data_IF_417994665378
#
_entry.id   IF_417994665378
#
_cell.length_a   1.000
_cell.length_b   1.000
_cell.length_c   1.000
_cell.angle_alpha   90.00
_cell.angle_beta   90.00
_cell.angle_gamma   90.00
#
_symmetry.space_group_name_H-M   'P 1'
#
loop_
_entity.id
_entity.type
_entity.pdbx_description
1 polymer ?
#
# COMPACT_ATOMS: atom_id res chain seq x y z
N UNK A 1 -38.92 22.72 -42.15
CA UNK A 1 -38.69 21.73 -41.52
C UNK A 1 -37.17 22.08 -41.02
N UNK A 2 -37.37 21.58 -39.92
CA UNK A 2 -36.22 21.95 -38.54
C UNK A 2 -36.45 20.22 -38.01
N UNK A 3 -35.29 19.26 -38.20
CA UNK A 3 -35.12 18.22 -37.41
C UNK A 3 -34.24 18.49 -36.29
N UNK A 4 -34.56 18.32 -35.04
CA UNK A 4 -34.11 18.71 -33.66
C UNK A 4 -33.31 17.28 -32.83
N UNK A 5 -32.20 17.36 -33.31
CA UNK A 5 -31.61 15.73 -32.45
C UNK A 5 -31.49 16.33 -31.00
N UNK A 6 -32.36 14.90 -30.11
CA UNK A 6 -32.02 15.37 -29.15
C UNK A 6 -31.13 14.14 -28.97
N UNK A 7 -29.75 14.62 -28.42
CA UNK A 7 -28.74 14.12 -27.64
C UNK A 7 -29.06 13.95 -26.13
N UNK A 8 -29.37 12.26 -26.06
CA UNK A 8 -29.94 12.08 -24.65
C UNK A 8 -28.29 11.25 -23.99
N UNK A 9 -27.44 12.36 -22.91
CA UNK A 9 -26.29 11.79 -22.49
C UNK A 9 -26.97 11.13 -21.09
N UNK A 10 -26.27 9.32 -21.70
CA UNK A 10 -26.87 8.66 -20.65
C UNK A 10 -25.81 8.69 -19.67
N UNK A 11 -26.31 8.87 -17.97
CA UNK A 11 -25.43 8.76 -17.03
C UNK A 11 -25.07 7.66 -16.86
N UNK A 12 -23.75 7.66 -16.05
CA UNK A 12 -23.45 6.37 -15.65
C UNK A 12 -24.63 5.39 -14.94
N UNK A 13 -24.99 6.11 -14.02
CA UNK A 13 -26.13 5.17 -13.59
C UNK A 13 -27.39 4.57 -13.93
N UNK A 14 -27.71 5.40 -15.06
CA UNK A 14 -28.75 4.47 -15.49
C UNK A 14 -28.69 3.62 -16.21
N UNK A 15 -27.31 3.37 -17.02
CA UNK A 15 -26.75 2.48 -17.89
C UNK A 15 -26.72 1.14 -16.79
N UNK A 16 -26.20 0.93 -15.39
CA UNK A 16 -26.36 -0.25 -14.55
C UNK A 16 -27.65 -0.35 -14.35
N UNK A 17 -28.39 0.52 -13.75
CA UNK A 17 -30.37 -0.15 -13.54
C UNK A 17 -30.95 -0.58 -14.08
N UNK A 18 -30.75 -0.26 -15.55
CA UNK A 18 -31.06 -1.18 -16.76
C UNK A 18 -30.55 -2.88 -16.64
N UNK A 19 -29.40 -1.86 -16.73
CA UNK A 19 -28.28 -4.14 -16.83
C UNK A 19 -28.55 -4.75 -15.77
N UNK A 20 -28.63 -4.05 -14.44
CA UNK A 20 -29.30 -4.78 -13.17
C UNK A 20 -30.95 -5.22 -12.87
N UNK A 21 -31.54 -4.30 -13.42
CA UNK A 21 -33.19 -4.58 -13.76
C UNK A 21 -33.14 -5.77 -14.22
N UNK A 22 -32.47 -5.87 -15.74
CA UNK A 22 -32.97 -7.17 -16.26
C UNK A 22 -31.99 -8.35 -15.87
N UNK A 23 -31.48 -8.23 -14.98
CA UNK A 23 -30.75 -9.58 -14.05
C UNK A 23 -31.16 -10.21 -13.39
N UNK A 24 -32.31 -9.14 -12.61
CA UNK A 24 -33.21 -9.75 -11.80
C UNK A 24 -34.67 -10.74 -11.58
N UNK A 25 -35.00 -10.83 -12.89
CA UNK A 25 -35.99 -11.47 -13.60
C UNK A 25 -35.89 -13.54 -13.57
N UNK A 26 -34.62 -14.14 -13.47
CA UNK A 26 -34.81 -15.31 -13.56
C UNK A 26 -33.15 -15.74 -13.30
N UNK A 27 -33.01 -16.26 -11.86
CA UNK A 27 -31.85 -16.70 -10.85
C UNK A 27 -31.91 -18.21 -11.28
N UNK A 28 -31.04 -18.08 -12.33
CA UNK A 28 -30.57 -19.20 -12.60
C UNK A 28 -29.55 -19.50 -12.19
N UNK A 29 -29.86 -20.94 -10.98
CA UNK A 29 -28.48 -21.62 -10.02
C UNK A 29 -27.45 -22.04 -10.85
N UNK A 30 -26.50 -21.36 -11.42
CA UNK A 30 -25.24 -21.70 -12.11
C UNK A 30 -25.09 -23.18 -11.54
N UNK A 31 -24.79 -24.23 -12.84
CA UNK A 31 -24.09 -25.60 -12.13
C UNK A 31 -22.66 -24.98 -11.53
N UNK A 32 -22.14 -26.21 -11.20
CA UNK A 32 -20.85 -25.94 -10.07
C UNK A 32 -20.23 -26.07 -11.44
N UNK A 33 -20.17 -26.08 -12.37
CA UNK A 33 -19.17 -26.16 -14.35
C UNK A 33 -19.17 -24.72 -13.88
N UNK A 34 -20.66 -24.37 -14.78
CA UNK A 34 -20.63 -22.68 -15.09
C UNK A 34 -19.63 -22.07 -13.80
N UNK A 35 -19.42 -22.07 -12.82
CA UNK A 35 -19.09 -21.55 -11.94
C UNK A 35 -17.44 -21.62 -12.05
N UNK A 36 -17.23 -22.59 -12.10
CA UNK A 36 -15.65 -23.21 -12.33
C UNK A 36 -15.02 -22.75 -13.37
N UNK A 37 -15.61 -22.88 -14.51
CA UNK A 37 -15.25 -22.05 -15.75
C UNK A 37 -15.32 -20.51 -15.53
N UNK A 38 -16.11 -20.11 -14.84
CA UNK A 38 -15.82 -17.98 -15.12
C UNK A 38 -14.93 -17.75 -14.03
N UNK A 39 -14.56 -18.86 -12.47
CA UNK A 39 -13.38 -18.75 -11.63
C UNK A 39 -12.33 -18.89 -12.56
N UNK A 40 -12.17 -20.16 -13.40
CA UNK A 40 -11.16 -20.32 -14.31
C UNK A 40 -10.67 -19.12 -15.26
N UNK A 41 -11.33 -18.55 -15.91
CA UNK A 41 -11.59 -17.24 -17.13
C UNK A 41 -11.13 -16.01 -16.06
N UNK A 42 -11.89 -15.70 -14.75
CA UNK A 42 -11.39 -14.66 -13.93
C UNK A 42 -9.99 -14.51 -13.62
N UNK A 43 -9.54 -16.20 -13.39
CA UNK A 43 -7.86 -16.12 -12.41
C UNK A 43 -7.01 -15.64 -13.68
N UNK A 44 -7.50 -16.16 -15.05
CA UNK A 44 -6.13 -15.57 -16.08
C UNK A 44 -6.37 -14.76 -16.41
N UNK A 45 -8.04 -13.92 -16.53
CA UNK A 45 -7.98 -11.96 -16.87
C UNK A 45 -7.17 -11.36 -15.41
N UNK A 46 -7.41 -12.18 -14.51
CA UNK A 46 -6.44 -11.32 -12.95
C UNK A 46 -5.31 -11.55 -13.41
N UNK A 47 -4.58 -12.48 -13.83
CA UNK A 47 -2.75 -12.69 -14.23
C UNK A 47 -2.75 -11.60 -15.57
N UNK A 48 -3.39 -11.67 -16.42
CA UNK A 48 -3.21 -10.48 -17.55
C UNK A 48 -3.28 -9.34 -17.40
N UNK A 49 -4.95 -9.08 -16.14
CA UNK A 49 -4.28 -7.34 -15.36
C UNK A 49 -3.15 -7.57 -14.48
N UNK A 50 -2.44 -8.30 -14.06
CA UNK A 50 -1.67 -7.90 -13.07
C UNK A 50 -0.29 -7.77 -13.71
N UNK A 51 -0.08 -8.16 -15.00
CA UNK A 51 0.90 -8.38 -15.83
C UNK A 51 0.94 -7.27 -16.56
N UNK A 52 -0.54 -6.81 -17.18
CA UNK A 52 -0.59 -5.68 -17.77
C UNK A 52 -0.03 -3.97 -16.88
N UNK A 53 -0.78 -4.26 -15.74
CA UNK A 53 -0.34 -3.18 -14.41
C UNK A 53 1.32 -3.54 -14.21
N UNK A 54 1.94 -4.08 -14.41
CA UNK A 54 3.67 -4.50 -13.80
C UNK A 54 4.07 -3.39 -15.37
N UNK A 55 3.83 -4.62 -16.44
CA UNK A 55 4.59 -3.31 -17.34
C UNK A 55 4.48 -1.98 -17.60
N UNK A 56 3.28 -1.56 -16.95
CA UNK A 56 2.69 0.09 -17.36
C UNK A 56 3.26 0.55 -15.99
N UNK A 57 3.83 0.15 -14.88
CA UNK A 57 4.50 0.46 -13.63
C UNK A 57 6.26 0.75 -14.12
N UNK A 58 6.58 -0.93 -14.85
CA UNK A 58 8.08 -0.41 -15.23
C UNK A 58 8.08 0.49 -16.23
N UNK A 59 7.42 0.77 -17.20
CA UNK A 59 7.39 2.14 -18.39
C UNK A 59 7.33 3.58 -17.33
N UNK A 60 6.31 3.79 -16.98
CA UNK A 60 6.42 4.83 -16.13
C UNK A 60 7.66 5.44 -15.89
N UNK A 61 8.18 4.40 -14.75
CA UNK A 61 9.68 4.39 -14.22
C UNK A 61 10.35 5.00 -14.99
N UNK A 62 10.80 4.11 -16.46
CA UNK A 62 11.52 4.68 -17.04
C UNK A 62 11.40 6.03 -17.74
N UNK A 63 10.01 6.64 -17.90
CA UNK A 63 9.49 7.74 -18.22
C UNK A 63 10.27 9.05 -17.11
N UNK A 64 9.97 8.41 -16.25
CA UNK A 64 10.12 9.25 -14.84
C UNK A 64 11.91 9.74 -14.82
N UNK A 65 12.82 8.50 -15.21
CA UNK A 65 14.20 8.24 -14.83
C UNK A 65 14.60 9.38 -16.05
N UNK A 66 14.23 9.34 -17.08
CA UNK A 66 14.49 10.41 -18.16
C UNK A 66 14.34 11.48 -17.91
N UNK A 67 12.91 11.66 -17.14
CA UNK A 67 12.42 13.13 -16.69
C UNK A 67 13.52 13.78 -15.60
N UNK A 68 14.19 12.65 -14.79
CA UNK A 68 14.63 12.94 -14.20
C UNK A 68 16.19 13.56 -14.13
N UNK A 69 16.39 12.62 -15.44
CA UNK A 69 18.16 13.36 -15.80
C UNK A 69 18.10 14.08 -16.69
N UNK A 70 17.33 14.46 -17.65
CA UNK A 70 16.67 15.36 -17.64
C UNK A 70 17.12 17.30 -16.99
N UNK A 71 16.23 17.00 -15.59
CA UNK A 71 16.44 17.79 -14.89
C UNK A 71 17.52 17.99 -14.26
N UNK A 72 18.35 16.90 -14.12
CA UNK A 72 19.26 16.70 -13.00
C UNK A 72 20.65 17.59 -13.83
N UNK A 73 21.16 17.24 -14.81
CA UNK A 73 22.23 17.86 -16.11
C UNK A 73 22.00 19.18 -16.25
N UNK A 74 20.46 20.21 -16.39
CA UNK A 74 20.26 21.25 -16.57
C UNK A 74 20.75 22.09 -15.15
N UNK A 75 20.78 21.05 -14.09
CA UNK A 75 20.68 22.13 -12.82
C UNK A 75 22.44 21.74 -12.20
N UNK A 76 22.66 20.85 -12.44
CA UNK A 76 24.23 20.54 -11.99
C UNK A 76 24.78 20.98 -12.77
N UNK A 77 24.74 21.29 -14.18
CA UNK A 77 25.57 22.18 -15.06
C UNK A 77 25.57 23.97 -14.32
N UNK A 78 24.83 24.27 -13.70
CA UNK A 78 24.52 25.73 -12.73
C UNK A 78 25.51 25.37 -11.10
N UNK A 79 25.62 24.29 -10.25
CA UNK A 79 26.19 24.21 -9.36
C UNK A 79 25.72 24.99 -8.06
N UNK A 80 24.21 25.17 -8.13
CA UNK A 80 23.47 26.11 -7.45
C UNK A 80 23.09 25.25 -6.07
N UNK A 81 22.93 24.21 -6.85
CA UNK A 81 21.72 23.02 -6.23
C UNK A 81 22.13 21.70 -5.72
N UNK A 82 21.99 20.98 -5.40
CA UNK A 82 21.88 19.29 -5.38
C UNK A 82 20.49 19.24 -6.16
N UNK A 83 21.04 18.34 -7.37
CA UNK A 83 20.49 17.74 -8.34
C UNK A 83 19.01 16.65 -7.90
N UNK A 84 19.05 16.65 -6.64
CA UNK A 84 18.04 15.31 -5.77
C UNK A 84 17.05 16.29 -5.23
N UNK A 85 17.47 17.15 -5.05
CA UNK A 85 16.11 17.93 -4.05
C UNK A 85 15.50 18.88 -4.77
N UNK A 86 15.68 19.13 -6.47
CA UNK A 86 14.99 20.16 -7.41
C UNK A 86 13.62 19.29 -7.67
N UNK A 87 13.78 18.15 -7.94
CA UNK A 87 12.66 17.19 -8.11
C UNK A 87 11.37 17.21 -6.98
N UNK A 88 11.79 17.20 -5.83
CA UNK A 88 10.76 16.87 -5.01
C UNK A 88 10.38 18.49 -4.73
N UNK A 89 10.68 19.05 -4.57
CA UNK A 89 10.40 20.71 -4.85
C UNK A 89 9.40 20.96 -5.40
N UNK A 90 9.91 20.76 -6.85
CA UNK A 90 9.11 21.32 -7.82
C UNK A 90 7.67 20.10 -7.83
N UNK A 91 7.36 19.21 -7.58
CA UNK A 91 6.29 17.99 -7.48
C UNK A 91 5.38 18.23 -6.03
N UNK A 92 6.01 19.22 -5.11
CA UNK A 92 5.38 19.18 -3.82
C UNK A 92 4.48 21.07 -4.18
N UNK A 93 4.55 21.67 -4.72
CA UNK A 93 3.98 22.79 -5.23
C UNK A 93 3.54 22.54 -6.33
N UNK A 94 2.15 22.85 -6.41
CA UNK A 94 1.05 23.22 -7.43
C UNK A 94 1.08 24.40 -8.24
N UNK A 95 1.48 25.37 -8.20
CA UNK A 95 1.55 26.48 -8.33
C UNK A 95 2.51 26.98 -8.86
N UNK A 96 2.79 27.32 -9.97
CA UNK A 96 4.23 27.78 -10.84
C UNK A 96 4.81 29.12 -9.94
N UNK A 97 4.13 29.86 -9.95
CA UNK A 97 4.25 30.99 -8.37
C UNK A 97 5.27 31.04 -7.15
N UNK A 98 4.37 29.31 -6.62
CA UNK A 98 4.91 28.95 -5.42
C UNK A 98 6.36 27.74 -5.51
N UNK A 99 6.39 27.21 -6.17
CA UNK A 99 7.42 27.01 -7.15
C UNK A 99 8.59 28.14 -7.40
N UNK A 100 8.20 28.74 -7.80
CA UNK A 100 9.35 30.20 -8.17
C UNK A 100 10.01 30.70 -6.51
N UNK A 101 8.83 30.69 -5.80
CA UNK A 101 9.39 31.59 -4.33
C UNK A 101 10.27 30.27 -3.45
N UNK A 102 10.06 29.36 -3.93
CA UNK A 102 10.56 28.28 -3.34
C UNK A 102 12.29 28.09 -3.58
N UNK A 103 12.10 28.35 -4.94
CA UNK A 103 13.59 28.07 -5.35
C UNK A 103 14.79 29.57 -5.22
N UNK A 104 13.61 30.51 -5.17
CA UNK A 104 14.06 31.66 -4.54
C UNK A 104 14.31 31.51 -3.38
N UNK A 105 13.90 30.99 -2.14
CA UNK A 105 14.28 30.83 -0.70
C UNK A 105 15.58 29.93 -0.49
N UNK A 106 15.08 29.09 -0.99
CA UNK A 106 16.44 28.05 -1.58
C UNK A 106 17.72 28.85 -1.84
N UNK A 107 17.89 29.53 -3.08
CA UNK A 107 18.94 30.03 -3.88
C UNK A 107 19.16 31.03 -3.36
N UNK A 108 18.40 31.82 -2.05
CA UNK A 108 19.17 33.21 -1.00
C UNK A 108 20.16 32.46 0.01
N UNK A 109 20.34 31.21 -0.46
CA UNK A 109 21.45 31.30 0.43
C UNK A 109 22.54 31.19 -0.54
N UNK A 110 22.40 31.55 -2.25
CA UNK A 110 23.86 30.95 -2.83
C UNK A 110 24.04 32.04 -3.39
N UNK A 111 22.87 32.69 -4.19
CA UNK A 111 22.85 34.19 -4.99
C UNK A 111 20.99 34.45 -5.80
N UNK A 112 20.54 35.49 -5.80
CA UNK A 112 19.29 35.15 -5.75
C UNK A 112 18.55 35.76 -7.64
N UNK A 113 20.28 36.07 -8.34
CA UNK A 113 20.01 36.61 -10.02
C UNK A 113 20.08 35.05 -10.41
N UNK A 114 20.86 33.71 -9.73
CA UNK A 114 20.65 32.45 -10.33
C UNK A 114 19.74 31.69 -10.30
N UNK A 115 18.95 31.74 -9.27
CA UNK A 115 17.38 31.03 -8.97
C UNK A 115 16.23 31.30 -10.46
N UNK A 116 16.73 32.98 -10.33
CA UNK A 116 15.71 33.20 -11.77
C UNK A 116 15.66 32.73 -13.12
N UNK A 117 17.66 32.82 -13.44
CA UNK A 117 17.65 32.19 -14.50
C UNK A 117 17.47 30.86 -14.69
N UNK A 118 17.93 29.96 -13.47
CA UNK A 118 17.44 28.49 -13.50
C UNK A 118 15.90 27.92 -13.61
N UNK A 119 15.14 28.82 -13.11
CA UNK A 119 13.49 28.79 -13.52
C UNK A 119 13.40 29.06 -14.66
N UNK A 120 13.79 30.12 -15.10
CA UNK A 120 13.55 30.66 -16.74
C UNK A 120 13.64 30.20 -17.63
N UNK A 121 15.26 28.88 -17.57
CA UNK A 121 15.24 27.96 -17.85
C UNK A 121 14.66 26.72 -18.46
N UNK A 122 14.23 26.44 -16.77
CA UNK A 122 13.14 25.33 -16.83
C UNK A 122 12.08 25.83 -17.29
N UNK A 123 11.58 27.00 -17.05
CA UNK A 123 10.34 27.25 -17.73
C UNK A 123 10.18 27.62 -19.71
N UNK A 124 11.59 27.04 -20.05
CA UNK A 124 11.68 27.69 -21.58
C UNK A 124 11.76 26.42 -21.67
N UNK A 125 12.33 25.05 -21.37
CA UNK A 125 12.49 23.89 -22.13
C UNK A 125 11.75 23.11 -21.61
N UNK A 126 11.03 22.98 -20.61
CA UNK A 126 10.19 21.74 -20.21
C UNK A 126 8.59 22.74 -20.12
N UNK A 127 8.07 22.28 -21.38
CA UNK A 127 6.63 22.80 -21.09
C UNK A 127 6.02 21.37 -20.78
N UNK A 128 5.24 21.97 -19.35
CA UNK A 128 4.85 20.45 -18.71
C UNK A 128 3.72 19.93 -19.15
N UNK A 129 2.98 20.76 -19.48
CA UNK A 129 1.67 20.67 -20.21
C UNK A 129 1.39 19.63 -21.17
N UNK A 130 2.55 20.05 -22.50
CA UNK A 130 2.97 19.05 -23.45
C UNK A 130 3.38 17.59 -22.51
N UNK A 131 4.46 17.64 -21.85
CA UNK A 131 4.66 16.63 -21.56
C UNK A 131 3.65 15.80 -20.99
N UNK A 132 2.50 16.50 -20.45
CA UNK A 132 1.44 15.41 -19.76
C UNK A 132 0.66 14.84 -21.09
N UNK A 133 0.75 15.89 -21.91
CA UNK A 133 -0.36 15.93 -23.89
C UNK A 133 0.26 14.68 -24.36
N UNK A 134 2.01 14.40 -24.36
CA UNK A 134 2.50 13.56 -24.83
C UNK A 134 2.41 12.31 -23.91
N UNK A 135 2.57 12.39 -22.52
CA UNK A 135 2.23 10.83 -21.42
C UNK A 135 0.74 10.63 -21.90
N UNK A 136 -0.32 11.39 -21.72
CA UNK A 136 -1.88 10.83 -22.45
C UNK A 136 -1.55 10.12 -23.65
N UNK A 137 -1.14 11.02 -24.56
CA UNK A 137 -1.02 10.13 -26.08
C UNK A 137 -0.49 8.84 -26.07
N UNK A 138 0.66 8.71 -25.84
CA UNK A 138 1.88 7.43 -25.59
C UNK A 138 0.76 5.92 -24.86
N UNK A 139 0.61 6.74 -23.10
CA UNK A 139 -0.17 5.87 -22.86
C UNK A 139 -1.55 5.09 -23.44
N UNK A 140 -2.43 5.83 -24.15
CA UNK A 140 -3.58 5.59 -25.28
C UNK A 140 -2.90 4.81 -25.82
N UNK A 141 -1.59 5.09 -27.24
CA UNK A 141 -1.47 4.15 -28.07
C UNK A 141 -0.97 3.04 -27.34
N UNK A 142 -0.19 2.88 -26.39
CA UNK A 142 0.03 1.48 -26.15
C UNK A 142 -1.09 0.60 -25.88
N UNK A 143 -2.54 1.22 -24.93
CA UNK A 143 -3.63 0.72 -24.52
C UNK A 143 -4.13 -0.17 -25.95
N UNK A 144 -4.27 0.99 -27.07
CA UNK A 144 -4.79 0.39 -28.11
C UNK A 144 -3.48 -0.65 -29.03
N UNK A 145 -2.31 -0.89 -28.23
CA UNK A 145 -1.68 -1.33 -29.25
C UNK A 145 -1.83 -3.18 -28.54
N UNK A 146 -1.87 -3.14 -27.48
CA UNK A 146 -1.74 -4.31 -26.40
C UNK A 146 -3.54 -5.18 -26.25
N UNK A 147 -4.29 -3.90 -26.31
CA UNK A 147 -5.97 -4.89 -26.32
C UNK A 147 -5.83 -5.83 -27.19
N UNK A 148 -5.62 -5.91 -28.59
CA UNK A 148 -5.74 -6.69 -29.50
C UNK A 148 -4.64 -8.39 -28.99
N UNK A 149 -3.47 -7.98 -28.62
CA UNK A 149 -2.97 -9.35 -28.03
C UNK A 149 -3.64 -9.87 -26.87
N UNK A 150 -3.85 -9.26 -25.95
CA UNK A 150 -5.01 -9.93 -24.95
C UNK A 150 -5.87 -10.03 -25.59
N UNK A 151 -6.84 -10.19 -26.63
CA UNK A 151 -8.01 -10.72 -27.26
C UNK A 151 -7.55 -11.55 -28.04
N UNK A 152 -6.85 -12.16 -28.15
CA UNK A 152 -6.28 -12.86 -29.28
C UNK A 152 -5.94 -13.86 -28.13
N UNK A 153 -5.13 -13.71 -26.86
CA UNK A 153 -4.98 -14.76 -25.97
C UNK A 153 -6.37 -15.41 -25.45
N UNK A 154 -7.21 -14.76 -24.96
CA UNK A 154 -8.42 -14.88 -24.66
C UNK A 154 -9.51 -15.58 -25.50
N UNK A 155 -9.15 -15.54 -26.45
CA UNK A 155 -10.02 -16.16 -27.84
C UNK A 155 -9.26 -17.90 -28.44
N UNK A 156 -7.83 -17.66 -27.86
CA UNK A 156 -7.19 -19.06 -28.06
C UNK A 156 -7.43 -19.67 -27.01
N UNK A 157 -7.54 -19.14 -25.52
CA UNK A 157 -7.88 -19.93 -24.23
C UNK A 157 -9.57 -20.68 -24.32
N UNK A 158 -10.35 -19.59 -24.51
CA UNK A 158 -11.59 -19.94 -25.20
C UNK A 158 -11.67 -21.05 -26.53
N UNK A 159 -10.77 -21.35 -27.37
CA UNK A 159 -10.44 -22.52 -28.12
C UNK A 159 -10.60 -23.90 -27.84
N UNK A 160 -9.23 -23.06 -26.87
CA UNK A 160 -8.49 -24.29 -26.49
C UNK A 160 -9.56 -25.25 -24.97
N UNK A 161 -10.24 -24.05 -24.35
CA UNK A 161 -10.93 -24.74 -22.90
C UNK A 161 -11.92 -25.84 -24.17
N UNK A 162 -12.69 -25.19 -24.95
CA UNK A 162 -13.56 -25.70 -26.20
C UNK A 162 -13.05 -26.90 -26.00
N UNK A 163 -11.63 -27.31 -26.91
CA UNK A 163 -11.68 -28.12 -27.73
C UNK A 163 -11.04 -29.71 -26.60
N UNK A 164 -10.65 -29.31 -25.50
CA UNK A 164 -10.29 -29.96 -24.62
C UNK A 164 -11.42 -30.31 -23.31
N UNK A 165 -12.44 -29.90 -22.96
CA UNK A 165 -13.37 -30.29 -22.19
C UNK A 165 -14.70 -30.16 -23.23
N UNK A 166 -15.23 -31.66 -23.52
CA UNK A 166 -16.45 -31.10 -24.39
C UNK A 166 -18.29 -30.59 -23.16
N UNK A 167 -18.33 -30.70 -21.85
CA UNK A 167 -18.76 -29.98 -20.23
C UNK A 167 -18.56 -28.76 -20.94
N UNK A 168 -17.39 -28.33 -21.16
CA UNK A 168 -17.19 -26.47 -21.15
C UNK A 168 -17.66 -25.94 -22.69
N UNK A 169 -17.65 -26.51 -23.34
CA UNK A 169 -18.51 -26.14 -25.35
C UNK A 169 -19.98 -26.61 -24.81
N UNK A 170 -20.81 -27.49 -23.77
CA UNK A 170 -21.70 -27.58 -23.50
C UNK A 170 -22.58 -26.48 -22.76
N UNK A 171 -21.73 -26.09 -21.71
CA UNK A 171 -22.11 -24.96 -20.97
C UNK A 171 -22.01 -23.58 -21.61
N UNK A 172 -20.64 -23.20 -22.41
CA UNK A 172 -20.55 -21.91 -23.47
C UNK A 172 -21.76 -22.22 -24.44
N UNK A 173 -22.11 -23.06 -25.40
CA UNK A 173 -23.62 -22.97 -26.12
C UNK A 173 -24.81 -23.20 -25.34
N UNK A 174 -24.53 -23.32 -24.22
CA UNK A 174 -26.14 -23.14 -23.48
C UNK A 174 -26.66 -21.87 -23.20
N UNK A 175 -25.20 -21.17 -22.83
CA UNK A 175 -25.10 -19.91 -22.47
C UNK A 175 -25.47 -18.96 -23.20
N UNK A 176 -24.70 -19.19 -24.36
CA UNK A 176 -25.12 -18.20 -25.47
C UNK A 176 -26.48 -18.29 -26.21
N UNK A 177 -27.18 -19.70 -26.29
CA UNK A 177 -28.39 -19.84 -26.47
C UNK A 177 -29.63 -19.25 -25.60
N UNK A 178 -29.01 -18.91 -24.64
CA UNK A 178 -29.82 -18.38 -23.51
C UNK A 178 -30.59 -19.50 -22.85
N UNK A 179 -30.69 -20.67 -23.00
CA UNK A 179 -31.15 -22.12 -21.92
C UNK A 179 -29.97 -22.58 -21.33
N UNK A 180 -30.61 -21.62 -20.26
CA UNK A 180 -30.33 -21.63 -18.75
C UNK A 180 -31.09 -22.77 -18.37
N UNK A 181 -30.51 -24.18 -18.31
CA UNK A 181 -31.79 -25.21 -18.07
C UNK A 181 -32.25 -25.45 -16.12
N UNK A 182 -32.73 -25.79 -15.76
CA UNK A 182 -33.44 -25.54 -14.52
C UNK A 182 -33.26 -27.03 -14.36
N UNK A 183 -31.89 -27.56 -13.98
CA UNK A 183 -31.68 -28.77 -13.46
C UNK A 183 -31.93 -28.82 -11.99
N UNK A 184 -33.33 -28.81 -11.52
CA UNK A 184 -33.70 -29.00 -9.96
C UNK A 184 -33.36 -30.59 -9.62
N UNK A 185 -32.80 -31.07 -8.58
CA UNK A 185 -32.37 -32.62 -8.68
C UNK A 185 -33.89 -32.81 -7.37
N UNK A 186 -34.03 -33.99 -8.12
CA UNK A 186 -35.61 -34.50 -7.16
C UNK A 186 -34.99 -35.16 -5.92
N UNK A 187 -35.77 -34.90 -5.02
CA UNK A 187 -35.53 -35.37 -3.80
C UNK A 187 -36.00 -36.63 -3.53
N UNK A 188 -34.84 -37.49 -3.37
CA UNK A 188 -35.28 -38.83 -2.55
C UNK A 188 -35.57 -38.71 -0.93
N UNK A 189 -36.31 -39.60 -0.76
CA UNK A 189 -37.54 -39.65 0.40
C UNK A 189 -36.37 -40.42 1.57
N UNK A 190 -36.53 -39.47 3.27
CA UNK A 190 -36.44 -39.50 4.43
C UNK A 190 -36.03 -40.49 4.78
N UNK A 191 -34.73 -40.93 5.99
CA UNK A 191 -34.63 -40.97 6.82
C UNK A 191 -35.26 -40.41 8.02
N UNK A 192 -35.71 -40.88 9.10
CA UNK A 192 -35.78 -40.45 10.62
C UNK A 192 -35.14 -39.45 10.83
N UNK A 193 -36.23 -38.72 11.84
CA UNK A 193 -36.40 -37.30 12.41
C UNK A 193 -34.89 -36.98 12.95
N UNK A 194 -33.76 -36.04 11.86
CA UNK A 194 -32.63 -35.56 12.17
C UNK A 194 -33.13 -34.08 13.09
N UNK A 195 -32.20 -33.88 13.84
CA UNK A 195 -32.72 -32.42 14.46
C UNK A 195 -32.68 -31.32 13.11
N UNK A 196 -33.66 -30.77 12.73
CA UNK A 196 -33.98 -30.08 11.32
C UNK A 196 -32.93 -28.73 11.52
N UNK A 197 -31.64 -29.04 10.29
CA UNK A 197 -31.41 -28.15 10.37
C UNK A 197 -31.83 -26.47 9.61
N UNK A 198 -31.57 -25.15 10.64
CA UNK A 198 -32.11 -24.02 10.36
C UNK A 198 -31.71 -23.30 9.05
N UNK A 199 -29.71 -23.69 9.13
CA UNK A 199 -28.97 -22.83 8.56
C UNK A 199 -27.71 -22.92 8.98
N UNK A 200 -27.10 -21.94 8.36
CA UNK A 200 -25.48 -21.97 8.45
C UNK A 200 -25.24 -20.41 8.60
N UNK A 201 -24.33 -20.25 9.76
CA UNK A 201 -23.93 -19.23 10.16
C UNK A 201 -22.25 -18.70 10.10
N UNK A 202 -21.32 -18.15 9.11
CA UNK A 202 -20.42 -17.70 9.37
C UNK A 202 -19.60 -16.34 9.54
N UNK A 203 -18.96 -16.41 10.97
CA UNK A 203 -18.42 -15.44 11.31
C UNK A 203 -16.39 -15.22 10.73
N UNK A 204 -16.81 -13.87 10.37
CA UNK A 204 -15.39 -12.96 9.75
C UNK A 204 -14.73 -12.29 10.94
N UNK A 205 -14.17 -12.94 11.74
CA UNK A 205 -13.64 -11.95 12.76
C UNK A 205 -12.00 -10.52 12.35
N UNK A 206 -12.24 -9.58 12.47
CA UNK A 206 -11.65 -8.70 11.99
C UNK A 206 -10.09 -8.57 13.47
N UNK A 207 -9.42 -9.24 13.43
CA UNK A 207 -8.20 -9.65 14.28
C UNK A 207 -7.25 -8.42 14.11
N UNK A 208 -6.99 -7.65 15.68
CA UNK A 208 -5.50 -6.81 16.16
C UNK A 208 -4.20 -7.25 16.24
N UNK A 209 -3.73 -7.50 15.21
CA UNK A 209 -2.51 -7.95 15.23
C UNK A 209 -0.80 -6.96 15.89
N UNK A 210 -0.34 -6.76 16.52
CA UNK A 210 0.76 -6.33 16.74
C UNK A 210 2.15 -6.65 16.39
N UNK A 211 2.69 -5.88 15.32
CA UNK A 211 3.96 -6.50 14.75
C UNK A 211 4.79 -5.36 14.99
N UNK A 212 6.07 -5.72 15.21
CA UNK A 212 7.37 -5.09 15.26
C UNK A 212 8.00 -4.84 14.28
N UNK A 213 7.91 -3.21 13.86
CA UNK A 213 8.69 -3.33 12.41
C UNK A 213 10.12 -2.08 13.25
N UNK A 214 10.80 -2.79 12.58
CA UNK A 214 12.78 -2.35 12.60
C UNK A 214 13.09 -1.42 11.29
N UNK A 215 13.64 -0.08 11.61
CA UNK A 215 14.53 0.66 11.01
C UNK A 215 15.78 0.94 11.04
N UNK A 216 15.95 1.62 10.70
CA UNK A 216 17.46 2.73 10.41
C UNK A 216 17.31 3.89 10.52
N UNK A 217 17.43 4.77 11.43
CA UNK A 217 17.77 6.54 11.89
C UNK A 217 18.41 6.52 10.74
N UNK A 218 18.16 7.87 10.23
CA UNK A 218 19.31 8.37 8.68
C UNK A 218 20.89 8.66 9.45
N UNK A 219 21.53 8.73 9.12
CA UNK A 219 23.06 9.02 8.89
C UNK A 219 23.06 10.29 9.81
N UNK A 220 23.65 10.68 10.99
CA UNK A 220 23.73 11.96 11.52
C UNK A 220 25.33 12.18 11.43
N UNK A 221 25.49 13.53 11.02
CA UNK A 221 26.72 13.85 10.66
C UNK A 221 27.10 14.89 12.34
N UNK A 222 28.19 14.11 12.96
CA UNK A 222 28.59 15.26 14.49
C UNK A 222 30.22 15.53 14.17
N UNK A 223 30.42 16.48 14.37
CA UNK A 223 31.67 16.87 14.30
C UNK A 223 31.80 18.15 15.29
N UNK A 224 33.28 18.60 14.62
CA UNK A 224 33.30 20.19 15.38
C UNK A 224 35.20 20.82 15.57
N UNK A 225 35.22 21.44 15.73
CA UNK A 225 36.83 21.94 16.51
C UNK A 225 36.63 21.89 18.01
N UNK A 226 37.92 21.42 18.85
CA UNK A 226 38.24 22.50 20.26
C UNK A 226 39.79 21.87 20.44
N UNK A 227 39.59 22.33 21.86
CA UNK A 227 40.81 21.71 22.29
C UNK A 227 41.31 20.63 23.39
N UNK A 228 41.83 20.21 23.64
CA UNK A 228 41.95 18.91 24.15
C UNK A 228 40.83 18.16 25.06
N UNK A 229 40.36 17.38 24.49
CA UNK A 229 38.45 17.14 25.42
C UNK A 229 37.97 16.56 25.26
N UNK A 230 37.57 15.61 25.85
CA UNK A 230 36.24 14.51 24.84
C UNK A 230 35.07 15.27 25.43
N UNK A 231 33.88 15.51 24.60
CA UNK A 231 32.76 15.85 24.14
C UNK A 231 31.62 14.87 24.10
N UNK A 232 30.58 15.36 24.46
CA UNK A 232 29.49 14.05 24.37
C UNK A 232 28.03 15.01 23.90
N UNK A 233 28.35 14.10 22.43
CA UNK A 233 26.69 15.16 21.17
C UNK A 233 25.32 14.56 22.31
N UNK A 234 24.64 15.11 22.06
CA UNK A 234 23.36 14.36 22.30
C UNK A 234 22.99 14.20 21.05
N UNK A 235 22.42 13.05 20.44
CA UNK A 235 21.79 12.29 19.57
C UNK A 235 20.17 12.18 19.86
N UNK A 236 19.01 12.69 19.12
CA UNK A 236 17.59 12.58 19.34
C UNK A 236 17.02 12.04 18.15
N UNK A 237 16.01 11.19 18.28
CA UNK A 237 15.26 10.87 17.49
C UNK A 237 15.16 12.06 16.53
N UNK A 238 14.86 11.73 15.00
CA UNK A 238 14.32 13.17 14.48
C UNK A 238 12.78 13.39 14.83
N UNK A 239 12.12 13.93 14.88
CA UNK A 239 10.68 14.31 15.52
C UNK A 239 9.61 13.90 14.72
N UNK A 240 9.81 13.59 13.74
CA UNK A 240 8.85 13.56 12.57
C UNK A 240 8.59 11.82 12.53
N UNK A 241 10.04 11.06 13.15
CA UNK A 241 9.95 9.42 13.03
C UNK A 241 9.27 9.01 14.29
N UNK A 242 9.71 9.97 15.61
CA UNK A 242 9.78 9.72 16.84
C UNK A 242 7.41 9.70 17.18
N UNK A 243 6.92 11.26 16.36
CA UNK A 243 5.17 11.22 16.01
C UNK A 243 5.02 9.92 15.30
N UNK A 244 6.09 8.92 14.61
CA UNK A 244 5.16 7.95 13.78
C UNK A 244 5.27 7.03 14.78
N UNK A 245 5.73 6.75 16.27
CA UNK A 245 5.82 5.90 17.18
C UNK A 245 7.31 4.71 16.93
N UNK A 246 8.30 5.74 16.22
CA UNK A 246 9.56 4.90 16.24
C UNK A 246 10.20 5.29 17.46
N UNK A 247 11.16 4.35 17.83
CA UNK A 247 11.78 4.52 18.77
C UNK A 247 13.66 3.68 18.81
N UNK A 248 14.39 4.35 19.53
CA UNK A 248 15.55 3.99 19.56
C UNK A 248 15.58 2.29 19.78
N UNK A 249 16.11 1.28 19.12
CA UNK A 249 16.28 -0.05 19.80
C UNK A 249 17.22 -0.22 20.62
N UNK A 250 17.12 0.12 22.04
CA UNK A 250 17.87 0.02 22.57
C UNK A 250 18.55 -1.29 23.35
N UNK A 251 17.95 -2.30 22.87
CA UNK A 251 18.52 -3.80 23.23
C UNK A 251 19.63 -3.99 22.04
N UNK A 252 19.44 -3.79 20.56
CA UNK A 252 20.06 -3.75 19.41
C UNK A 252 20.96 -2.96 19.64
N UNK A 253 20.94 -1.73 20.14
CA UNK A 253 22.02 -0.58 20.26
C UNK A 253 23.11 -1.01 21.13
N UNK A 254 22.90 -1.78 22.37
CA UNK A 254 24.00 -2.23 22.75
C UNK A 254 24.29 -3.58 22.87
N UNK A 255 23.72 -3.76 22.24
CA UNK A 255 24.66 -5.40 21.74
C UNK A 255 25.36 -5.16 20.65
N UNK A 256 25.00 -4.60 19.73
CA UNK A 256 26.21 -4.69 17.96
C UNK A 256 26.63 -3.42 18.40
N UNK A 257 25.84 -2.19 19.40
CA UNK A 257 26.82 -1.29 18.93
C UNK A 257 26.32 0.31 18.05
N UNK A 258 27.30 1.08 17.44
CA UNK A 258 26.60 2.14 16.66
C UNK A 258 27.97 2.13 15.67
N UNK A 259 27.59 1.79 14.12
CA UNK A 259 28.25 1.83 13.20
C UNK A 259 28.52 3.04 12.84
N UNK A 260 30.12 3.74 12.72
CA UNK A 260 30.77 4.96 12.59
C UNK A 260 31.65 5.11 11.57
N UNK A 261 31.71 6.03 10.99
CA UNK A 261 32.78 6.65 10.21
C UNK A 261 33.86 7.52 10.64
N UNK A 262 34.82 7.66 10.69
CA UNK A 262 35.73 8.93 10.90
C UNK A 262 35.84 9.52 9.12
N UNK A 263 35.60 10.63 9.29
CA UNK A 263 36.24 11.67 7.90
C UNK A 263 37.41 12.02 8.32
N UNK A 264 38.89 11.74 7.97
CA UNK A 264 40.02 12.34 8.33
C UNK A 264 39.98 13.63 7.06
N UNK A 265 39.82 14.70 7.71
CA UNK A 265 40.25 16.07 7.10
C UNK A 265 41.86 16.34 7.50
N UNK A 266 42.52 15.73 8.21
CA UNK A 266 43.73 15.77 8.64
C UNK A 266 44.60 14.67 9.40
N UNK A 267 45.60 14.37 8.81
CA UNK A 267 46.54 12.75 9.15
C UNK A 267 46.86 13.21 10.41
N UNK A 268 47.18 12.84 11.52
CA UNK A 268 48.01 12.48 12.87
C UNK A 268 47.25 14.01 13.78
N UNK A 269 45.62 14.08 13.76
CA UNK A 269 45.69 15.04 14.67
C UNK A 269 45.08 14.49 15.96
N UNK A 270 45.09 14.74 17.30
CA UNK A 270 44.71 13.70 18.09
C UNK A 270 43.31 13.89 18.10
N UNK A 271 42.09 14.36 17.33
CA UNK A 271 41.18 13.98 17.59
C UNK A 271 40.60 12.75 16.94
N UNK A 272 39.19 12.09 17.51
CA UNK A 272 38.96 10.75 17.43
C UNK A 272 37.51 10.71 17.44
N UNK A 273 36.63 9.94 17.19
CA UNK A 273 35.30 9.34 17.40
C UNK A 273 35.88 8.19 18.46
N UNK A 274 35.04 8.62 19.79
CA UNK A 274 34.66 7.35 20.57
C UNK A 274 34.20 6.52 20.42
N UNK A 275 32.89 6.79 20.24
CA UNK A 275 31.58 5.91 19.79
C UNK A 275 30.63 6.56 21.25
N UNK A 276 29.86 5.45 21.11
CA UNK A 276 28.47 5.35 22.07
C UNK A 276 28.77 5.48 23.68
N UNK A 277 28.14 6.74 23.87
CA UNK A 277 28.30 6.38 25.59
C UNK A 277 26.86 5.55 26.49
N UNK A 278 27.39 4.64 26.23
CA UNK A 278 26.10 3.68 26.72
C UNK A 278 25.17 3.75 27.92
N UNK A 279 25.49 4.65 28.42
CA UNK A 279 24.98 5.49 30.19
C UNK A 279 23.54 6.38 29.97
N UNK A 280 24.00 6.62 28.46
CA UNK A 280 22.99 7.92 28.32
C UNK A 280 21.98 7.64 26.89
N UNK A 281 21.77 5.95 26.57
CA UNK A 281 21.19 5.37 25.92
C UNK A 281 19.71 5.31 26.31
N UNK A 282 18.96 5.88 25.51
CA UNK A 282 17.33 6.05 26.14
C UNK A 282 16.59 5.36 24.73
N UNK A 283 14.98 5.72 24.72
CA UNK A 283 14.30 5.10 23.66
C UNK A 283 13.97 6.42 22.33
N UNK A 284 14.13 7.47 23.73
CA UNK A 284 14.30 9.01 22.19
C UNK A 284 15.97 9.69 21.72
N UNK A 285 16.67 8.84 22.36
CA UNK A 285 18.43 9.46 22.16
C UNK A 285 19.08 8.67 23.07
N UNK A 286 20.66 8.98 22.52
CA UNK A 286 21.79 8.83 23.28
C UNK A 286 22.82 10.03 22.89
N UNK A 287 23.86 9.38 23.48
CA UNK A 287 25.34 10.29 23.10
C UNK A 287 26.26 9.61 22.86
N UNK A 288 26.85 10.54 22.17
CA UNK A 288 28.39 10.04 21.12
C UNK A 288 28.83 10.93 21.60
N UNK A 289 30.51 10.18 21.94
CA UNK A 289 31.79 10.61 22.25
C UNK A 289 32.61 10.73 21.59
N UNK A 290 32.77 11.90 21.16
CA UNK A 290 33.91 12.91 20.31
C UNK A 290 35.04 13.31 21.52
N UNK A 291 36.59 12.72 21.21
CA UNK A 291 37.95 13.80 21.33
C UNK A 291 38.43 14.40 20.79
N UNK A 292 38.23 15.57 20.54
CA UNK A 292 39.02 16.56 20.01
C UNK A 292 40.12 16.19 20.49
N UNK A 293 41.16 17.12 19.69
CA UNK A 293 42.40 17.46 20.20
C UNK A 293 43.42 18.31 19.03
N UNK A 294 44.68 18.10 19.40
CA UNK A 294 45.64 19.53 18.30
C UNK A 294 46.09 18.54 17.03
N UNK A 295 46.45 19.43 15.92
CA UNK A 295 47.49 18.81 14.65
C UNK A 295 48.64 19.89 15.28
N UNK A 296 49.64 19.33 15.00
CA UNK A 296 50.94 19.99 15.26
C UNK A 296 51.38 19.63 13.83
N UNK A 297 52.13 21.57 13.05
CA UNK A 297 52.60 21.17 11.50
C UNK A 297 54.03 20.72 12.06
N UNK A 298 54.58 21.00 10.59
CA UNK A 298 56.28 20.56 10.70
C UNK A 298 57.16 21.33 11.62
N UNK A 299 56.17 23.14 11.97
CA UNK A 299 57.21 24.08 12.67
C UNK A 299 56.65 23.92 14.09
N UNK A 300 56.04 22.71 14.73
CA UNK A 300 55.56 22.92 15.49
C UNK A 300 54.07 23.71 16.72
N UNK A 301 53.86 24.44 15.65
CA UNK A 301 52.36 24.97 15.68
C UNK A 301 51.58 23.75 16.02
N UNK A 302 50.65 24.47 16.97
CA UNK A 302 49.59 23.51 17.40
C UNK A 302 48.44 24.32 16.81
N UNK A 303 47.62 23.63 15.74
CA UNK A 303 45.79 24.08 15.63
C UNK A 303 44.88 23.16 16.32
N UNK A 304 43.72 23.44 16.27
CA UNK A 304 42.67 22.58 16.73
C UNK A 304 42.44 21.32 15.48
N UNK A 305 42.05 20.36 15.46
CA UNK A 305 42.04 19.44 14.53
C UNK A 305 40.15 18.99 14.59
N UNK A 306 40.06 19.11 13.35
CA UNK A 306 38.84 19.18 12.99
C UNK A 306 38.54 17.97 12.95
N UNK A 307 37.58 17.00 13.37
CA UNK A 307 36.86 15.62 13.01
C UNK A 307 35.28 15.47 12.83
N UNK A 308 35.22 14.82 11.99
CA UNK A 308 33.88 14.74 11.63
C UNK A 308 33.13 13.34 11.64
N UNK A 309 32.33 13.21 12.44
CA UNK A 309 31.73 11.50 12.77
C UNK A 309 30.87 10.92 11.94
N UNK A 310 30.43 10.25 11.24
CA UNK A 310 29.56 9.70 10.27
C UNK A 310 28.59 8.98 10.55
N UNK A 311 27.64 9.19 11.67
CA UNK A 311 27.07 7.80 12.62
C UNK A 311 26.06 7.52 11.78
N UNK A 312 26.40 6.02 11.31
CA UNK A 312 25.07 5.35 10.55
C UNK A 312 24.53 3.95 11.39
N UNK A 313 23.63 3.66 11.30
CA UNK A 313 22.94 2.44 11.14
C UNK A 313 22.58 2.44 12.65
N UNK A 314 21.73 3.94 12.93
CA UNK A 314 20.60 3.37 14.33
C UNK A 314 19.76 2.89 14.29
N UNK A 315 19.52 1.81 15.25
CA UNK A 315 18.61 0.41 14.48
C UNK A 315 17.24 1.39 15.28
N UNK A 316 16.15 1.49 15.01
CA UNK A 316 14.62 1.91 15.00
C UNK A 316 14.12 1.02 15.44
N UNK A 317 12.74 1.15 16.41
CA UNK A 317 11.94 0.11 16.33
C UNK A 317 10.20 0.88 16.78
N UNK A 318 9.12 0.41 16.14
CA UNK A 318 7.96 0.55 16.49
C UNK A 318 7.28 -0.51 16.45
N UNK A 319 5.64 -0.54 17.50
CA UNK A 319 4.89 -1.44 17.20
C UNK A 319 4.11 -0.78 16.22
N UNK A 320 3.69 -1.28 15.23
CA UNK A 320 2.67 -1.26 14.02
C UNK A 320 1.46 -2.21 14.89
N UNK A 321 0.11 -1.27 14.73
CA UNK A 321 -0.80 -1.97 15.16
C UNK A 321 -1.41 -2.45 13.68
N UNK A 322 -1.45 -3.87 13.20
CA UNK A 322 -2.34 -4.02 11.85
C UNK A 322 -3.68 -4.69 12.11
N UNK A 323 -4.71 -4.55 11.27
CA UNK A 323 -6.24 -5.20 11.26
C UNK A 323 -6.11 -5.91 9.71
N UNK A 324 -6.14 -7.25 10.47
CA UNK A 324 -5.94 -8.09 9.23
C UNK A 324 -7.35 -9.13 9.69
N UNK A 325 -7.96 -9.91 8.54
CA UNK A 325 -8.80 -10.96 8.56
C UNK A 325 -8.29 -12.46 9.19
N UNK A 326 -8.87 -12.35 10.56
CA UNK A 326 -9.19 -13.83 10.85
C UNK A 326 -9.89 -15.30 10.04
N UNK A 327 -9.80 -16.38 10.29
CA UNK A 327 -10.50 -17.42 9.85
C UNK A 327 -11.49 -17.22 9.84
N UNK A 328 -12.78 -17.39 8.56
CA UNK A 328 -13.52 -17.80 8.79
C UNK A 328 -14.35 -18.71 9.87
N UNK A 329 -15.26 -18.38 10.60
CA UNK A 329 -15.64 -19.35 11.53
C UNK A 329 -17.34 -19.65 11.31
N UNK A 330 -16.91 -21.11 10.52
CA UNK A 330 -18.47 -21.54 10.22
C UNK A 330 -19.33 -22.86 10.85
N UNK A 331 -20.77 -22.62 11.70
CA UNK A 331 -21.14 -23.15 12.28
C UNK A 331 -22.57 -23.37 11.85
N UNK A 332 -23.35 -24.65 12.10
CA UNK A 332 -24.74 -25.01 11.61
C UNK A 332 -25.38 -24.27 12.75
N UNK A 333 -26.68 -23.72 12.49
CA UNK A 333 -27.57 -23.90 13.07
C UNK A 333 -28.80 -24.71 13.10
N UNK A 334 -29.20 -24.97 14.30
CA UNK A 334 -29.75 -26.21 14.80
C UNK A 334 -31.24 -25.91 15.45
N UNK A 335 -32.43 -26.31 14.77
CA UNK A 335 -33.53 -25.49 15.63
C UNK A 335 -33.86 -26.35 17.16
N UNK A 336 -34.14 -25.50 18.21
CA UNK A 336 -34.53 -25.81 19.29
C UNK A 336 -33.06 -26.48 20.36
N UNK A 337 -31.89 -25.46 19.47
CA UNK A 337 -30.33 -25.51 20.13
C UNK A 337 -29.92 -24.18 20.38
N UNK A 338 -29.34 -23.50 21.17
CA UNK A 338 -28.77 -22.49 21.16
C UNK A 338 -27.70 -22.28 20.54
N UNK A 339 -26.81 -21.66 19.89
CA UNK A 339 -25.56 -21.71 19.55
C UNK A 339 -24.22 -20.45 20.37
N UNK A 340 -23.26 -20.93 20.79
CA UNK A 340 -22.29 -20.36 21.58
C UNK A 340 -21.32 -20.50 20.24
N UNK A 341 -20.72 -18.82 19.70
CA UNK A 341 -19.35 -19.21 18.73
C UNK A 341 -18.25 -18.34 19.50
N UNK A 342 -17.85 -19.17 20.19
CA UNK A 342 -16.12 -18.01 20.16
C UNK A 342 -15.21 -17.55 19.87
N UNK A 343 -15.19 -16.39 19.91
CA UNK A 343 -14.28 -15.50 19.20
C UNK A 343 -12.47 -15.51 19.42
N UNK A 344 -12.05 -15.37 18.31
CA UNK A 344 -10.21 -15.39 18.98
C UNK A 344 -10.54 -14.19 19.62
N UNK A 345 -9.35 -13.96 21.46
CA UNK A 345 -9.35 -13.15 21.73
C UNK A 345 -8.67 -11.84 21.63
N UNK A 346 -8.53 -11.59 20.27
CA UNK A 346 -7.90 -10.12 20.07
C UNK A 346 -8.47 -9.80 18.62
N UNK A 347 -10.05 -10.27 18.44
CA UNK A 347 -10.78 -9.68 17.94
C UNK A 347 -11.13 -8.46 17.95
N UNK A 348 -11.48 -7.28 16.70
CA UNK A 348 -11.98 -6.04 17.49
C UNK A 348 -13.09 -5.56 17.20
N UNK A 349 -13.61 -6.28 15.55
CA UNK A 349 -14.87 -6.15 15.50
C UNK A 349 -14.70 -7.50 14.34
N UNK A 350 -16.10 -7.54 14.14
CA UNK A 350 -16.62 -9.07 13.06
C UNK A 350 -17.92 -8.37 12.16
N UNK A 351 -18.27 -9.29 11.17
CA UNK A 351 -19.02 -9.59 10.12
C UNK A 351 -19.72 -11.45 10.42
N UNK A 352 -20.88 -11.03 10.38
CA UNK A 352 -21.88 -12.47 10.11
C UNK A 352 -22.52 -12.61 8.95
N UNK A 353 -22.44 -13.86 8.18
CA UNK A 353 -22.99 -14.53 7.25
C UNK A 353 -23.94 -15.27 8.01
N UNK A 354 -25.43 -14.94 7.70
CA UNK A 354 -26.08 -15.46 8.17
C UNK A 354 -27.04 -16.25 6.98
N UNK A 355 -27.22 -17.54 6.86
CA UNK A 355 -27.61 -18.12 5.78
C UNK A 355 -28.61 -19.26 6.28
N UNK A 356 -30.45 -18.73 6.22
CA UNK A 356 -30.95 -19.76 6.64
C UNK A 356 -31.67 -20.16 5.82
N UNK A 357 -32.06 -21.41 5.74
CA UNK A 357 -32.85 -22.19 4.61
C UNK A 357 -34.13 -21.62 4.53
N UNK A 358 -33.94 -21.24 2.54
CA UNK A 358 -35.51 -21.01 2.33
C UNK A 358 -35.90 -19.38 2.64
N UNK A 359 -34.74 -18.18 3.09
CA UNK A 359 -34.03 -17.45 3.00
C UNK A 359 -32.83 -16.70 2.08
N UNK A 360 -32.94 -15.65 1.83
CA UNK A 360 -31.28 -15.39 0.98
C UNK A 360 -30.44 -15.66 2.17
N UNK A 361 -29.45 -15.09 1.95
CA UNK A 361 -28.55 -14.61 3.03
C UNK A 361 -28.24 -13.39 3.33
N UNK A 362 -28.35 -13.07 4.78
CA UNK A 362 -27.92 -11.76 5.10
C UNK A 362 -26.29 -11.52 5.50
N UNK A 363 -26.00 -10.51 6.01
CA UNK A 363 -24.76 -9.76 6.09
C UNK A 363 -24.91 -9.14 6.88
N UNK A 364 -24.40 -8.92 8.14
CA UNK A 364 -24.64 -8.61 9.63
C UNK A 364 -23.60 -7.88 10.27
N UNK A 365 -23.41 -6.49 10.52
CA UNK A 365 -22.41 -5.57 11.11
C UNK A 365 -22.50 -5.93 12.80
N UNK A 366 -21.77 -5.32 13.51
CA UNK A 366 -21.64 -5.23 15.38
C UNK A 366 -22.55 -4.39 15.72
N UNK A 367 -23.07 -3.84 15.06
CA UNK A 367 -24.16 -2.97 15.16
C UNK A 367 -25.77 -3.38 14.94
N UNK A 368 -25.67 -4.17 13.67
CA UNK A 368 -27.41 -4.52 13.23
C UNK A 368 -27.36 -5.69 13.87
N UNK A 369 -28.86 -4.97 13.93
CA UNK A 369 -29.99 -6.18 15.20
C UNK A 369 -30.44 -7.52 13.97
N UNK A 370 -31.03 -8.72 14.79
CA UNK A 370 -30.94 -9.70 14.44
C UNK A 370 -32.40 -9.44 13.30
N UNK A 371 -31.93 -10.32 11.93
CA UNK A 371 -33.22 -9.77 11.02
C UNK A 371 -34.19 -10.82 11.23
N UNK A 372 -34.15 -11.82 11.71
CA UNK A 372 -35.21 -12.74 12.04
C UNK A 372 -35.89 -12.62 13.31
N UNK A 373 -37.09 -12.70 13.57
CA UNK A 373 -38.20 -12.88 14.58
C UNK A 373 -37.59 -13.79 15.89
N UNK A 374 -37.23 -15.11 15.22
CA UNK A 374 -37.13 -16.45 15.61
C UNK A 374 -35.28 -16.28 16.40
N UNK A 375 -35.08 -15.56 15.99
CA UNK A 375 -33.60 -15.70 15.85
C UNK A 375 -33.07 -14.32 17.15
N UNK A 376 -32.69 -14.33 18.21
CA UNK A 376 -32.06 -13.70 19.20
C UNK A 376 -30.16 -13.64 18.93
N UNK A 377 -29.94 -12.51 18.18
CA UNK A 377 -28.04 -12.90 18.26
C UNK A 377 -27.50 -11.74 19.66
N UNK A 378 -26.92 -12.25 20.83
CA UNK A 378 -26.47 -11.78 21.84
C UNK A 378 -24.82 -11.69 21.58
N UNK A 379 -24.39 -10.52 21.80
CA UNK A 379 -23.07 -10.72 21.46
C UNK A 379 -22.40 -9.92 23.01
N UNK A 380 -21.32 -11.05 22.81
CA UNK A 380 -20.12 -10.77 24.16
C UNK A 380 -18.81 -10.61 24.03
N UNK A 381 -17.63 -10.27 24.88
CA UNK A 381 -16.29 -9.74 24.82
C UNK A 381 -16.15 -11.13 23.94
N UNK A 382 -16.18 -12.29 24.21
CA UNK A 382 -15.53 -13.36 24.01
C UNK A 382 -16.10 -14.46 22.98
N UNK A 383 -17.16 -14.00 22.49
CA UNK A 383 -18.14 -14.59 21.64
C UNK A 383 -19.57 -14.33 21.41
N UNK A 384 -20.24 -15.14 20.64
CA UNK A 384 -21.57 -14.77 20.28
C UNK A 384 -22.81 -15.80 20.25
N UNK A 385 -23.33 -15.98 21.06
CA UNK A 385 -24.65 -16.79 21.15
C UNK A 385 -26.06 -16.49 20.51
N UNK A 386 -26.18 -17.36 19.52
CA UNK A 386 -27.40 -17.39 18.58
C UNK A 386 -28.18 -18.16 19.49
N UNK A 387 -29.42 -17.55 19.99
CA UNK A 387 -30.29 -17.87 20.67
C UNK A 387 -31.79 -18.15 20.03
N UNK A 388 -32.58 -19.30 19.54
CA UNK A 388 -33.55 -19.51 18.76
C UNK A 388 -34.68 -19.44 20.01
N UNK A 389 -35.77 -18.82 19.39
CA UNK A 389 -37.07 -19.16 19.99
C UNK A 389 -37.73 -20.32 19.94
N UNK A 390 -38.38 -20.94 20.60
CA UNK A 390 -38.60 -22.29 20.57
C UNK A 390 -40.19 -22.32 20.00
#
# INVERSE_FOLDING_TARGET
MAVGQHNHQWTNGEFWAIFYGRLKKEFIVPSVEVILALTGATSVLGVIALAGNFYLYLKIRAIEAIEYKSVREVIEGEGLLKADQVPAILQAFESGADRLQVLKLLAKVQSSQGASRVYEKIKGEIDVKQLEKQRFNHLRRITFSVAPFFFLIACTSLVYGAYSNPEFTAAVSNFLRGNGEKVLPKPNPSPSPSPQRLGQVTIFPKLKTVTTETSVHPAVLSGGRGIDSVVSFSIKIIPELAKQGWKIDVEKLMTNGITWSQEETNGGSGSSCMGLDKVTVTDDGFSFLIRFGHKTDVLGHKSDALVTCNIRSVPLVRKAENYTSGEPIARELMKGSDLWVSLPSNTISYMIKLAIDGSGERVLTDDSPSPFDFLQIMKRNDGILFKLSS
#
